data_IF_165786628679
#
_entry.id   IF_165786628679
#
_cell.length_a   1.000
_cell.length_b   1.000
_cell.length_c   1.000
_cell.angle_alpha   90.00
_cell.angle_beta   90.00
_cell.angle_gamma   90.00
#
_symmetry.space_group_name_H-M   'P 1'
#
loop_
_entity.id
_entity.type
_entity.pdbx_description
1 polymer ?
#
# COMPACT_ATOMS: atom_id res chain seq x y z
N UNK A 1 30.58 -52.17 -13.68
CA UNK A 1 30.99 -50.94 -13.70
C UNK A 1 29.85 -49.98 -14.49
N UNK A 2 28.99 -50.46 -14.05
CA UNK A 2 27.60 -49.71 -14.21
C UNK A 2 26.71 -49.42 -13.56
N UNK A 3 26.62 -49.11 -12.49
CA UNK A 3 25.64 -48.71 -11.39
C UNK A 3 25.87 -47.33 -11.06
N UNK A 4 27.13 -46.72 -11.12
CA UNK A 4 27.42 -45.68 -10.21
C UNK A 4 27.42 -44.64 -10.92
N UNK A 5 27.25 -44.16 -12.82
CA UNK A 5 27.02 -43.47 -13.49
C UNK A 5 25.43 -43.23 -13.38
N UNK A 6 24.66 -44.29 -12.75
CA UNK A 6 22.88 -43.59 -12.95
C UNK A 6 22.74 -42.58 -11.85
N UNK A 7 23.37 -43.03 -10.37
CA UNK A 7 23.01 -42.30 -9.54
C UNK A 7 23.63 -40.58 -9.12
N UNK A 8 24.50 -40.50 -10.14
CA UNK A 8 25.37 -39.09 -10.53
C UNK A 8 23.96 -38.26 -11.56
N UNK A 9 23.30 -39.13 -12.29
CA UNK A 9 22.91 -38.54 -12.98
C UNK A 9 20.88 -37.91 -12.47
N UNK A 10 21.23 -38.42 -11.22
CA UNK A 10 19.21 -38.31 -10.86
C UNK A 10 19.75 -36.72 -9.67
N UNK A 11 20.91 -36.50 -9.41
CA UNK A 11 21.31 -35.69 -8.15
C UNK A 11 21.33 -34.47 -8.80
N UNK A 12 21.55 -34.18 -10.75
CA UNK A 12 21.45 -33.11 -11.25
C UNK A 12 20.24 -32.88 -11.75
N UNK A 13 19.15 -33.16 -11.51
CA UNK A 13 17.71 -32.79 -12.25
C UNK A 13 16.77 -32.33 -11.31
N UNK A 14 17.48 -31.91 -10.07
CA UNK A 14 16.66 -31.02 -8.71
C UNK A 14 17.32 -29.63 -8.32
N UNK A 15 18.06 -29.12 -9.50
CA UNK A 15 18.24 -27.63 -9.60
C UNK A 15 16.89 -27.47 -9.55
N UNK A 16 16.43 -26.71 -8.94
CA UNK A 16 15.42 -26.07 -8.03
C UNK A 16 15.73 -24.68 -9.28
N UNK A 17 15.06 -24.63 -10.09
CA UNK A 17 14.94 -23.25 -11.00
C UNK A 17 15.56 -21.78 -9.98
N UNK A 18 16.81 -21.51 -9.76
CA UNK A 18 17.23 -20.28 -8.81
C UNK A 18 16.83 -19.40 -9.41
N UNK A 19 15.49 -18.95 -8.61
CA UNK A 19 14.74 -17.44 -9.39
C UNK A 19 15.79 -16.81 -9.53
N UNK A 20 16.34 -15.95 -10.78
CA UNK A 20 17.19 -14.67 -10.88
C UNK A 20 16.81 -14.12 -9.95
N UNK A 21 17.69 -13.56 -9.17
CA UNK A 21 17.13 -12.50 -7.96
C UNK A 21 17.30 -11.28 -8.77
N UNK A 22 16.35 -10.81 -8.56
CA UNK A 22 15.78 -9.36 -9.44
C UNK A 22 16.87 -8.59 -8.84
N UNK A 23 17.87 -7.97 -9.49
CA UNK A 23 19.21 -7.34 -9.73
C UNK A 23 18.72 -5.73 -9.32
N UNK A 24 17.45 -5.26 -9.66
CA UNK A 24 17.18 -4.28 -9.46
C UNK A 24 15.67 -4.47 -8.45
N UNK A 25 15.65 -3.66 -7.19
CA UNK A 25 14.63 -3.86 -6.56
C UNK A 25 13.42 -3.01 -7.86
N UNK A 26 12.26 -3.63 -8.11
CA UNK A 26 11.36 -2.93 -8.50
C UNK A 26 10.66 -1.75 -7.32
N UNK A 27 11.15 -0.83 -7.06
CA UNK A 27 10.49 0.09 -5.95
C UNK A 27 9.38 1.12 -6.52
N UNK A 28 8.79 0.81 -6.39
CA UNK A 28 7.25 1.77 -6.14
C UNK A 28 8.09 3.30 -5.28
N UNK A 29 8.73 4.35 -6.50
CA UNK A 29 9.14 5.59 -5.71
C UNK A 29 8.29 6.06 -4.71
N UNK A 30 8.62 6.97 -3.58
CA UNK A 30 7.87 7.53 -2.60
C UNK A 30 7.36 8.51 -3.76
N UNK A 31 6.39 9.61 -3.71
CA UNK A 31 6.25 10.99 -4.22
C UNK A 31 6.65 11.90 -3.05
N UNK A 32 7.34 13.21 -3.74
CA UNK A 32 7.56 14.06 -2.62
C UNK A 32 6.31 14.91 -2.24
N UNK A 33 6.32 15.72 -1.45
CA UNK A 33 5.20 16.59 -1.08
C UNK A 33 4.76 17.89 -1.88
N UNK A 34 5.46 18.33 -2.76
CA UNK A 34 4.72 18.62 -4.11
C UNK A 34 4.15 18.15 -4.90
N UNK A 35 4.81 16.88 -5.41
CA UNK A 35 4.00 16.08 -6.34
C UNK A 35 2.93 15.48 -6.05
N UNK A 36 2.82 15.15 -4.41
CA UNK A 36 1.64 14.65 -4.07
C UNK A 36 0.55 15.83 -3.88
N UNK A 37 0.54 17.26 -3.46
CA UNK A 37 0.05 18.01 -3.93
C UNK A 37 -0.28 18.27 -5.19
N UNK A 38 0.36 18.37 -5.93
CA UNK A 38 -0.28 18.90 -7.42
C UNK A 38 -0.99 17.76 -7.72
N UNK A 39 -0.32 15.84 -7.30
CA UNK A 39 -1.51 15.03 -8.04
C UNK A 39 -3.25 14.84 -7.77
N UNK A 40 -2.78 15.55 -6.14
CA UNK A 40 -4.48 15.37 -5.99
C UNK A 40 -4.96 16.47 -6.15
N UNK A 41 -4.31 17.94 -6.22
CA UNK A 41 -5.22 18.96 -6.83
C UNK A 41 -5.48 17.95 -8.70
N UNK A 42 -4.98 17.98 -9.16
CA UNK A 42 -5.04 17.07 -10.38
C UNK A 42 -6.45 16.22 -10.59
N UNK A 43 -6.54 15.11 -9.32
CA UNK A 43 -7.18 14.01 -9.80
C UNK A 43 -8.67 15.00 -9.18
N UNK A 44 -8.58 16.51 -8.27
CA UNK A 44 -10.16 16.90 -7.65
C UNK A 44 -10.86 17.06 -8.93
N UNK A 45 -10.26 17.91 -9.61
CA UNK A 45 -10.37 18.49 -10.91
C UNK A 45 -11.36 17.73 -11.78
N UNK A 46 -10.29 16.65 -11.85
CA UNK A 46 -10.63 15.56 -13.26
C UNK A 46 -11.13 14.24 -13.24
N UNK A 47 -10.70 13.79 -11.80
CA UNK A 47 -11.48 12.52 -11.27
C UNK A 47 -11.64 12.42 -10.10
N UNK A 48 -12.49 12.78 -9.02
CA UNK A 48 -13.21 13.38 -7.83
C UNK A 48 -12.97 11.35 -6.92
N UNK A 49 -13.54 10.55 -7.87
CA UNK A 49 -13.57 9.06 -7.29
C UNK A 49 -12.47 8.45 -7.29
N UNK A 50 -10.97 8.71 -8.16
CA UNK A 50 -10.06 8.18 -8.12
C UNK A 50 -9.23 9.30 -7.15
N UNK A 51 -9.65 10.55 -6.49
CA UNK A 51 -9.26 10.83 -5.64
C UNK A 51 -9.40 10.17 -4.32
N UNK A 52 -10.47 9.95 -4.06
CA UNK A 52 -11.51 9.15 -3.13
C UNK A 52 -10.39 7.91 -2.60
N UNK A 53 -10.43 7.30 -3.94
CA UNK A 53 -10.03 5.86 -3.49
C UNK A 53 -8.46 6.07 -3.17
N UNK A 54 -7.64 6.82 -3.90
CA UNK A 54 -5.99 7.31 -3.74
C UNK A 54 -6.03 7.59 -2.20
N UNK A 55 -6.83 8.41 -1.58
CA UNK A 55 -7.13 8.98 -0.65
C UNK A 55 -6.90 7.65 1.09
N UNK A 56 -7.74 6.76 0.58
CA UNK A 56 -7.87 5.58 1.31
C UNK A 56 -6.65 4.83 1.26
N UNK A 57 -5.36 4.59 -0.14
CA UNK A 57 -4.24 4.41 0.46
C UNK A 57 -3.74 5.09 1.20
N UNK A 58 -3.73 6.14 1.03
CA UNK A 58 -3.02 7.09 1.48
C UNK A 58 -3.00 6.92 3.17
N UNK A 59 -4.29 7.76 3.41
CA UNK A 59 -4.52 7.58 4.67
C UNK A 59 -4.72 6.38 5.53
N UNK A 60 -5.48 5.76 5.08
CA UNK A 60 -5.84 4.36 6.00
C UNK A 60 -4.62 3.40 5.54
N UNK A 61 -3.64 3.41 4.81
CA UNK A 61 -3.03 2.98 4.49
C UNK A 61 -2.93 1.25 3.60
N UNK A 62 -4.16 1.59 2.90
CA UNK A 62 -5.01 0.27 2.62
C UNK A 62 -4.03 -0.05 0.94
N UNK A 63 -4.31 -1.82 0.84
CA UNK A 63 -3.64 -1.63 -0.77
C UNK A 63 -4.82 -1.71 -1.06
N UNK A 64 -4.66 -1.50 -2.85
CA UNK A 64 -5.53 -1.39 -3.39
C UNK A 64 -6.76 -2.18 -3.86
N UNK A 65 -6.25 -3.12 -3.74
CA UNK A 65 -7.13 -4.48 -3.43
C UNK A 65 -8.17 -4.17 -2.20
N UNK A 66 -8.00 -3.98 -1.16
CA UNK A 66 -8.05 -3.73 0.10
C UNK A 66 -9.76 -2.41 -0.11
N UNK A 67 -9.22 -2.04 -0.52
CA UNK A 67 -9.86 -0.67 -1.39
C UNK A 67 -10.96 -0.93 -2.15
N UNK A 68 -10.62 -1.48 -3.05
CA UNK A 68 -12.10 -2.20 -4.21
C UNK A 68 -12.72 -3.24 -3.16
N UNK A 69 -12.49 -3.69 -2.21
CA UNK A 69 -13.32 -4.41 -1.24
C UNK A 69 -14.50 -3.87 -0.47
N UNK A 70 -13.81 -2.54 -0.54
CA UNK A 70 -14.85 -1.77 0.38
C UNK A 70 -16.71 -1.84 0.56
N UNK A 71 -16.95 -2.39 1.15
CA UNK A 71 -18.65 -2.16 0.94
C UNK A 71 -18.99 -0.40 1.63
N UNK A 72 -20.03 -0.16 1.94
CA UNK A 72 -20.99 1.09 2.60
C UNK A 72 -20.82 0.75 3.91
N UNK A 73 -21.37 -0.54 4.54
CA UNK A 73 -21.21 -1.34 5.78
C UNK A 73 -19.71 -1.42 6.37
N UNK A 74 -19.07 -1.07 5.60
CA UNK A 74 -17.35 -1.11 6.51
C UNK A 74 -17.01 -0.01 7.13
N UNK A 75 -18.00 1.09 6.45
CA UNK A 75 -17.20 2.72 7.06
C UNK A 75 -18.25 2.97 8.10
N UNK A 76 -17.70 3.36 9.45
CA UNK A 76 -18.78 3.78 10.52
C UNK A 76 -17.74 5.06 10.73
N UNK A 77 -18.66 6.09 10.35
CA UNK A 77 -18.52 7.51 10.31
C UNK A 77 -18.11 8.19 11.54
N UNK A 78 -19.14 8.01 12.57
CA UNK A 78 -19.22 8.31 14.27
C UNK A 78 -18.75 7.26 14.96
N UNK A 79 -18.23 6.48 14.94
CA UNK A 79 -16.89 5.48 15.61
C UNK A 79 -15.99 5.73 15.01
N UNK A 80 -15.76 6.41 14.00
CA UNK A 80 -14.60 6.73 12.68
C UNK A 80 -13.38 5.60 12.58
N UNK A 81 -14.41 4.51 12.75
CA UNK A 81 -13.91 2.74 11.83
C UNK A 81 -14.05 2.60 10.88
N UNK A 82 -13.29 1.72 10.59
CA UNK A 82 -13.12 1.07 9.10
C UNK A 82 -13.18 -0.25 9.25
N UNK A 83 -13.90 -1.37 8.64
CA UNK A 83 -13.70 -2.42 8.74
C UNK A 83 -13.46 -3.20 7.49
N UNK A 84 -11.68 -3.89 7.40
CA UNK A 84 -10.74 -4.38 6.34
C UNK A 84 -11.28 -5.91 6.02
N UNK A 85 -11.55 -6.47 5.22
CA UNK A 85 -11.52 -7.49 5.21
C UNK A 85 -10.35 -8.16 4.00
N UNK A 86 -9.67 -8.89 4.73
CA UNK A 86 -8.34 -9.54 3.77
C UNK A 86 -9.50 -10.65 3.18
N UNK A 87 -9.01 -11.36 1.95
CA UNK A 87 -9.38 -12.90 1.85
C UNK A 87 -8.58 -13.74 2.75
N UNK A 88 -9.52 -14.72 3.06
CA UNK A 88 -9.40 -15.99 4.54
C UNK A 88 -8.66 -15.37 5.51
N UNK A 89 -8.74 -14.37 6.22
CA UNK A 89 -8.27 -13.78 7.14
C UNK A 89 -9.08 -13.10 8.09
N UNK A 90 -8.95 -12.47 9.32
CA UNK A 90 -9.63 -12.05 10.63
C UNK A 90 -10.03 -10.65 9.73
N UNK A 91 -11.27 -9.87 10.25
CA UNK A 91 -11.20 -8.71 9.69
C UNK A 91 -10.33 -7.59 10.75
N UNK A 92 -9.97 -6.67 9.90
CA UNK A 92 -8.73 -5.40 10.74
C UNK A 92 -9.76 -4.57 11.05
N UNK A 93 -9.96 -3.69 12.27
CA UNK A 93 -10.37 -2.62 12.46
C UNK A 93 -9.06 -1.82 12.28
N UNK A 94 -9.26 -0.78 11.68
CA UNK A 94 -8.48 0.33 11.28
C UNK A 94 -9.13 1.78 11.67
N UNK A 95 -8.55 3.18 12.26
CA UNK A 95 -9.54 4.15 12.52
C UNK A 95 -9.39 4.73 11.22
N UNK A 96 -10.65 5.30 11.11
CA UNK A 96 -10.46 7.01 9.65
C UNK A 96 -10.12 7.86 10.55
N UNK A 97 -8.65 8.26 9.66
CA UNK A 97 -8.36 9.80 10.05
C UNK A 97 -9.43 10.36 9.77
N UNK A 98 -9.19 11.76 10.87
CA UNK A 98 -10.36 13.35 9.98
C UNK A 98 -10.13 13.76 8.86
N UNK A 99 -8.84 13.63 8.51
CA UNK A 99 -8.51 14.21 7.05
C UNK A 99 -9.09 13.41 6.00
N UNK A 100 -9.19 12.09 5.93
CA UNK A 100 -10.25 11.39 5.29
C UNK A 100 -11.96 11.09 5.56
N UNK A 101 -12.23 11.26 6.54
CA UNK A 101 -13.18 11.59 6.88
C UNK A 101 -14.07 12.61 6.44
N UNK A 102 -13.42 13.63 6.03
CA UNK A 102 -13.93 14.87 5.59
C UNK A 102 -14.15 14.79 4.12
N UNK A 103 -13.60 13.84 3.47
CA UNK A 103 -13.53 13.49 2.13
C UNK A 103 -14.26 12.52 1.83
N UNK A 104 -14.90 11.58 2.89
CA UNK A 104 -16.04 11.06 2.62
C UNK A 104 -17.55 11.30 2.49
N UNK A 105 -18.10 11.04 1.19
CA UNK A 105 -19.64 12.08 0.97
C UNK A 105 -20.35 11.31 2.21
N UNK A 106 -21.68 11.73 2.09
CA UNK A 106 -22.88 11.10 2.95
C UNK A 106 -22.93 9.84 2.69
N UNK A 107 -22.68 9.15 3.26
CA UNK A 107 -23.41 7.21 3.26
C UNK A 107 -24.54 7.20 3.52
N UNK A 108 -25.24 7.80 4.71
CA UNK A 108 -26.21 7.39 5.33
C UNK A 108 -27.55 6.68 4.77
N UNK A 109 -27.98 7.17 3.38
CA UNK A 109 -28.97 7.21 2.56
C UNK A 109 -28.64 5.85 1.91
N UNK A 110 -27.20 5.30 1.79
CA UNK A 110 -27.04 4.75 1.02
C UNK A 110 -27.47 3.04 1.41
N UNK A 111 -27.48 1.75 0.23
CA UNK A 111 -27.37 0.68 1.16
C UNK A 111 -26.30 0.35 1.19
N UNK A 112 -26.22 -0.13 2.89
CA UNK A 112 -25.45 -0.90 3.18
C UNK A 112 -23.70 -1.84 2.31
N UNK A 113 -24.98 -2.84 1.48
CA UNK A 113 -24.64 -3.50 1.14
C UNK A 113 -23.73 -3.44 -0.04
N UNK A 114 -24.20 -2.12 -1.02
CA UNK A 114 -23.19 -1.84 -1.91
C UNK A 114 -21.57 -1.19 -1.45
N UNK A 115 -21.75 -1.73 -2.70
CA UNK A 115 -19.39 -1.50 -2.79
C UNK A 115 -19.36 0.16 -2.77
N UNK A 116 -18.30 0.17 -2.06
CA UNK A 116 -18.06 2.22 -1.77
C UNK A 116 -17.69 2.92 -3.01
N UNK A 117 -16.64 1.85 -3.75
CA UNK A 117 -16.34 2.49 -5.12
C UNK A 117 -16.47 1.56 -6.34
N UNK A 118 -17.53 2.30 -7.66
CA UNK A 118 -17.57 1.48 -8.41
C UNK A 118 -16.62 2.04 -9.93
N UNK A 119 -17.13 1.99 -10.56
CA UNK A 119 -16.27 2.49 -11.90
C UNK A 119 -16.62 3.80 -12.16
N UNK A 120 -18.20 4.48 -11.82
CA UNK A 120 -18.23 5.64 -12.55
C UNK A 120 -18.77 6.30 -11.04
N UNK A 121 -19.11 5.98 -9.99
CA UNK A 121 -19.87 6.23 -8.66
C UNK A 121 -19.25 6.20 -7.13
N UNK A 122 -19.55 6.74 -5.90
CA UNK A 122 -19.71 5.92 -4.77
C UNK A 122 -20.85 5.32 -4.39
N UNK A 123 -21.04 4.52 -3.84
CA UNK A 123 -21.90 3.83 -3.17
C UNK A 123 -22.70 2.97 -4.60
N UNK A 124 -22.73 1.92 -5.07
CA UNK A 124 -23.52 0.90 -6.26
C UNK A 124 -22.41 -0.57 -6.51
N UNK A 125 -23.48 -1.43 -7.47
CA UNK A 125 -23.09 -2.38 -7.78
C UNK A 125 -22.46 -2.33 -9.02
N UNK A 126 -21.65 -3.67 -8.89
CA UNK A 126 -20.59 -3.56 -10.12
C UNK A 126 -20.08 -4.86 -9.88
N UNK A 127 -20.21 -5.41 -11.01
CA UNK A 127 -20.32 -6.93 -11.67
C UNK A 127 -19.07 -7.29 -12.29
N UNK A 128 -17.48 -7.28 -11.46
CA UNK A 128 -16.54 -7.17 -11.73
C UNK A 128 -15.75 -8.01 -10.31
N UNK A 129 -15.04 -8.86 -10.44
CA UNK A 129 -14.10 -9.20 -9.77
C UNK A 129 -13.10 -8.82 -9.53
N UNK A 130 -12.58 -8.91 -7.59
CA UNK A 130 -11.71 -7.61 -7.06
C UNK A 130 -10.40 -6.84 -8.14
N UNK A 131 -9.79 -8.08 -8.91
CA UNK A 131 -8.33 -7.66 -9.64
C UNK A 131 -9.09 -6.77 -11.05
N UNK A 132 -10.02 -7.19 -11.60
CA UNK A 132 -10.79 -6.08 -12.55
C UNK A 132 -10.96 -4.87 -12.05
N UNK A 133 -11.59 -4.75 -11.42
CA UNK A 133 -11.55 -3.55 -9.78
C UNK A 133 -10.54 -2.69 -9.88
N UNK A 134 -9.09 -3.32 -9.46
CA UNK A 134 -8.02 -2.50 -9.00
C UNK A 134 -7.72 -2.13 -10.42
N UNK A 135 -7.94 -3.09 -11.60
CA UNK A 135 -6.86 -3.17 -12.92
C UNK A 135 -7.79 -1.57 -13.88
N UNK A 136 -9.15 -1.55 -13.23
CA UNK A 136 -9.61 -0.29 -13.12
C UNK A 136 -9.29 0.96 -12.99
N UNK A 137 -8.91 1.35 -11.63
CA UNK A 137 -8.55 2.03 -11.53
C UNK A 137 -6.75 2.39 -11.23
N UNK A 138 -6.14 1.27 -11.81
CA UNK A 138 -4.97 1.54 -11.93
C UNK A 138 -4.81 2.31 -13.49
N UNK A 139 -5.55 1.57 -14.29
CA UNK A 139 -6.06 2.29 -15.70
C UNK A 139 -6.30 3.83 -15.91
N UNK A 140 -6.90 4.27 -14.94
CA UNK A 140 -7.51 5.60 -14.11
C UNK A 140 -6.38 6.82 -14.03
N UNK A 141 -5.48 5.54 -12.80
CA UNK A 141 -4.79 6.47 -12.44
C UNK A 141 -3.63 6.57 -13.83
N UNK A 142 -3.47 5.43 -14.41
CA UNK A 142 -2.17 5.98 -15.75
C UNK A 142 -2.76 7.30 -16.65
N UNK A 143 -3.80 7.54 -16.80
CA UNK A 143 -3.99 9.03 -17.07
C UNK A 143 -3.42 10.66 -16.20
N UNK A 144 -3.37 10.01 -14.75
CA UNK A 144 -2.42 10.94 -14.05
C UNK A 144 -1.23 11.04 -14.46
N UNK A 145 -0.78 9.84 -14.20
CA UNK A 145 0.71 8.99 -14.82
C UNK A 145 1.27 9.81 -16.11
N UNK A 146 0.48 9.79 -16.98
CA UNK A 146 0.57 10.06 -18.46
C UNK A 146 0.84 11.98 -18.27
N UNK A 147 0.09 12.32 -17.79
CA UNK A 147 -0.09 13.61 -17.48
C UNK A 147 0.85 14.83 -16.80
N UNK A 148 1.43 13.67 -15.61
CA UNK A 148 2.73 14.70 -14.91
C UNK A 148 3.85 14.25 -15.14
N UNK A 149 3.95 13.23 -16.66
CA UNK A 149 5.26 12.53 -16.65
C UNK A 149 6.02 11.30 -15.59
N UNK A 150 5.58 10.72 -15.01
CA UNK A 150 5.62 9.73 -13.95
C UNK A 150 6.29 8.43 -14.83
N UNK A 151 7.16 7.88 -14.31
CA UNK A 151 7.56 6.58 -15.04
C UNK A 151 6.91 5.39 -14.09
N UNK A 152 7.48 4.02 -14.85
CA UNK A 152 7.31 3.18 -14.47
C UNK A 152 7.38 2.75 -13.01
N UNK A 153 7.98 3.55 -12.39
CA UNK A 153 8.37 3.42 -10.57
C UNK A 153 7.19 4.18 -9.29
N UNK A 154 6.55 4.77 -10.60
CA UNK A 154 5.15 5.45 -9.92
C UNK A 154 4.13 4.97 -9.45
N UNK A 155 3.21 4.51 -9.02
CA UNK A 155 1.75 4.21 -8.92
C UNK A 155 0.60 4.73 -7.63
N UNK A 156 -0.49 4.10 -7.53
CA UNK A 156 -1.05 4.57 -6.40
C UNK A 156 -0.73 3.84 -5.33
N UNK A 157 0.33 2.52 -5.36
CA UNK A 157 0.92 2.21 -4.38
C UNK A 157 2.03 2.48 -3.50
N UNK A 158 2.49 3.67 -4.52
CA UNK A 158 3.50 4.80 -4.25
C UNK A 158 2.98 5.36 -3.04
N UNK A 159 1.78 6.23 -3.08
CA UNK A 159 1.00 7.00 -2.01
C UNK A 159 1.48 5.97 -0.87
N UNK A 160 0.98 4.89 -0.89
CA UNK A 160 1.39 3.98 0.98
C UNK A 160 2.42 4.59 1.01
N UNK A 161 3.52 3.74 0.28
CA UNK A 161 4.92 4.07 0.64
C UNK A 161 5.08 5.34 0.90
N UNK A 162 4.54 6.33 0.28
CA UNK A 162 4.78 7.78 1.11
C UNK A 162 4.61 7.96 2.30
N UNK A 163 3.02 7.38 2.26
CA UNK A 163 2.68 8.03 3.90
C UNK A 163 2.93 6.96 4.96
N UNK A 164 3.29 5.68 4.45
CA UNK A 164 3.77 5.00 5.70
C UNK A 164 5.96 6.00 6.45
N UNK A 165 6.63 5.78 4.62
CA UNK A 165 7.37 6.53 5.26
C UNK A 165 7.57 7.81 6.21
N UNK A 166 6.48 8.40 6.03
CA UNK A 166 6.83 9.83 6.62
C UNK A 166 6.05 10.02 8.38
N UNK A 167 5.18 8.64 8.21
CA UNK A 167 4.16 8.64 9.68
C UNK A 167 5.82 7.43 10.56
N UNK A 168 6.60 6.66 9.69
CA UNK A 168 7.78 6.22 10.18
C UNK A 168 8.59 7.09 10.90
N UNK A 169 9.27 7.99 9.94
CA UNK A 169 10.16 9.36 10.19
C UNK A 169 9.79 9.79 11.38
N UNK A 170 8.00 10.62 11.48
CA UNK A 170 7.40 11.23 12.40
C UNK A 170 7.77 10.51 13.83
N UNK A 171 7.45 9.31 13.87
CA UNK A 171 7.27 8.36 15.03
C UNK A 171 8.69 8.50 15.75
N UNK A 172 9.40 8.22 14.91
CA UNK A 172 10.80 8.52 14.88
C UNK A 172 11.76 9.49 16.15
N UNK A 173 11.33 10.34 15.44
CA UNK A 173 11.20 11.79 16.48
C UNK A 173 11.14 11.95 18.04
N UNK A 174 10.24 11.20 18.20
CA UNK A 174 9.45 10.83 19.41
C UNK A 174 10.05 9.48 20.34
N UNK A 175 10.26 8.36 19.44
CA UNK A 175 10.09 7.20 20.12
C UNK A 175 11.57 6.41 19.35
N UNK A 176 12.19 5.51 20.33
CA UNK A 176 12.90 4.29 19.99
C UNK A 176 12.51 3.72 18.50
N UNK A 177 13.51 3.33 17.88
CA UNK A 177 13.08 2.76 16.90
C UNK A 177 12.12 0.86 16.71
N UNK A 178 12.37 0.72 17.92
CA UNK A 178 11.68 -0.18 18.03
C UNK A 178 10.18 -0.15 18.67
N UNK A 179 9.80 0.70 19.78
CA UNK A 179 8.63 1.20 19.70
C UNK A 179 8.01 2.24 18.60
N UNK A 180 8.64 2.75 17.87
CA UNK A 180 8.55 3.65 16.22
C UNK A 180 7.75 2.69 15.24
N UNK A 181 8.25 1.07 15.35
CA UNK A 181 7.73 0.49 14.85
C UNK A 181 6.78 -0.31 15.10
N UNK A 182 6.26 -0.64 16.44
CA UNK A 182 5.63 -1.28 17.04
C UNK A 182 4.15 -0.09 17.13
N UNK A 183 4.25 0.97 17.17
CA UNK A 183 3.11 1.68 16.88
C UNK A 183 3.01 1.92 15.22
N UNK A 184 3.25 1.58 14.33
CA UNK A 184 3.42 2.16 12.89
C UNK A 184 2.75 0.40 12.83
N UNK A 185 3.14 -0.87 13.35
CA UNK A 185 2.80 -2.12 13.17
C UNK A 185 1.09 -2.34 13.26
N UNK A 186 0.52 -1.27 14.47
CA UNK A 186 -0.92 -1.25 14.52
C UNK A 186 -1.48 -0.41 13.79
N UNK A 187 -1.06 0.45 13.17
CA UNK A 187 -1.55 1.35 12.51
C UNK A 187 -1.96 1.21 10.98
N UNK A 188 -0.39 0.40 10.15
CA UNK A 188 -0.31 -0.39 9.06
C UNK A 188 -1.17 -1.59 9.18
N UNK A 189 -0.96 -1.97 9.92
CA UNK A 189 -2.20 -3.53 9.61
C UNK A 189 -1.09 -4.43 9.86
N UNK A 190 0.56 -4.48 9.60
CA UNK A 190 1.03 -5.78 9.88
C UNK A 190 1.12 -6.82 10.48
N UNK A 191 0.82 -7.95 9.69
CA UNK A 191 0.90 -9.28 10.72
C UNK A 191 1.90 -9.16 11.65
N UNK A 192 3.34 -8.94 12.00
CA UNK A 192 4.73 -9.38 12.12
C UNK A 192 5.27 -7.96 12.36
N UNK A 193 6.03 -8.12 13.49
CA UNK A 193 7.06 -7.28 13.13
C UNK A 193 8.39 -7.33 12.04
N UNK A 194 8.50 -8.63 11.95
CA UNK A 194 9.72 -9.08 10.62
C UNK A 194 8.73 -8.72 9.40
N UNK A 195 7.44 -8.73 9.22
CA UNK A 195 7.16 -7.83 7.65
C UNK A 195 6.99 -6.54 7.70
N UNK A 196 6.89 -6.16 8.60
CA UNK A 196 7.16 -4.96 8.90
C UNK A 196 8.61 -4.15 8.13
N UNK A 197 9.47 -4.72 9.18
CA UNK A 197 10.71 -4.52 8.85
C UNK A 197 11.31 -4.93 7.52
N UNK A 198 10.81 -5.57 6.84
CA UNK A 198 11.38 -6.20 5.70
C UNK A 198 10.25 -5.03 4.68
N UNK A 199 9.26 -4.81 4.85
CA UNK A 199 8.57 -3.51 4.19
C UNK A 199 9.23 -2.12 4.00
N UNK A 200 9.73 -1.96 5.36
CA UNK A 200 10.59 -1.03 5.74
C UNK A 200 11.97 -0.62 5.00
N UNK A 201 12.55 -1.77 4.73
CA UNK A 201 13.96 -1.83 4.17
C UNK A 201 13.47 -1.63 2.16
N UNK A 202 12.33 -2.25 2.25
CA UNK A 202 12.18 -2.73 0.44
C UNK A 202 11.44 -1.14 0.25
N UNK A 203 11.43 -0.08 0.72
CA UNK A 203 10.92 0.96 0.34
C UNK A 203 11.55 1.97 0.70
N UNK A 204 13.06 1.68 1.66
CA UNK A 204 14.14 2.34 1.81
C UNK A 204 13.68 3.66 3.13
N UNK A 205 12.42 3.28 3.92
CA UNK A 205 12.15 4.01 4.81
C UNK A 205 13.06 4.14 6.16
N UNK A 206 14.00 2.93 6.72
CA UNK A 206 14.83 2.63 7.61
C UNK A 206 16.48 2.76 6.37
N UNK A 207 17.40 3.83 6.90
CA UNK A 207 18.78 3.45 6.66
C UNK A 207 19.16 3.63 7.94
N UNK A 208 20.58 3.21 7.77
CA UNK A 208 21.60 3.13 8.89
C UNK A 208 21.81 4.72 9.12
N UNK A 209 21.74 5.00 10.38
CA UNK A 209 22.52 6.79 10.90
C UNK A 209 23.88 7.11 10.45
N UNK A 210 24.29 8.13 10.19
CA UNK A 210 25.30 8.50 10.13
C UNK A 210 26.80 7.76 10.84
N UNK A 211 27.60 6.50 10.48
CA UNK A 211 28.31 6.29 11.40
C UNK A 211 29.91 6.57 11.36
N UNK A 212 30.18 8.11 10.56
CA UNK A 212 31.39 8.47 10.15
C UNK A 212 32.34 9.07 11.80
N UNK A 213 31.61 9.18 12.72
CA UNK A 213 32.05 9.31 13.93
C UNK A 213 32.52 7.79 14.35
N UNK A 214 32.43 6.74 14.27
CA UNK A 214 32.69 5.43 14.66
C UNK A 214 33.82 5.19 13.60
N UNK A 215 34.12 5.54 12.73
CA UNK A 215 35.28 5.03 11.48
C UNK A 215 36.48 6.12 11.90
N UNK A 216 35.84 7.24 12.50
CA UNK A 216 37.23 8.08 12.91
C UNK A 216 37.58 8.26 14.33
N UNK A 217 37.16 7.12 15.30
CA UNK A 217 37.34 6.87 16.85
C UNK A 217 38.98 5.96 16.45
N UNK A 218 39.95 6.88 16.53
CA UNK A 218 41.68 6.02 16.86
C UNK A 218 41.90 5.98 18.42
#
# INVERSE_FOLDING_TARGET
MSFHFHYLKQRFLTLKKIKNLKTTPERNKTYTPTMQKDIYEYMRENDSILLLFVQFISYNLLRPIEVCRLKIEDIDVNDKKLYVKAKNKAVKIKIIPDHLLKEIPDLSKMDKKLLLFTSEKIGGEWQANETNRRDHFSKRFKEVKDHFGLDINYGMYSFRHTFITKLYQELRKDYTQFEAKSRLMLITGHATMLALEQYLRDIDAELPEDYSDLLNSE
#
